data_IF_843434321240
#
_entry.id   IF_843434321240
#
_cell.length_a   1.000
_cell.length_b   1.000
_cell.length_c   1.000
_cell.angle_alpha   90.00
_cell.angle_beta   90.00
_cell.angle_gamma   90.00
#
_symmetry.space_group_name_H-M   'P 1'
#
loop_
_entity.id
_entity.type
_entity.pdbx_description
1 polymer ?
2 non-polymer ?
3 non-polymer ?
4 non-polymer ?
5 water ?
#
# COMPACT_ATOMS: atom_id res chain seq x y z
N UNK A 31 -13.25 27.28 -16.36
CA UNK A 31 -13.59 25.93 -15.88
C UNK A 31 -13.81 25.90 -14.36
N UNK A 32 -15.08 25.83 -13.99
CA UNK A 32 -15.56 25.58 -12.64
C UNK A 32 -15.01 24.22 -12.10
N UNK A 33 -14.44 24.25 -10.90
CA UNK A 33 -13.85 23.03 -10.32
C UNK A 33 -14.68 22.47 -9.19
N UNK A 34 -14.63 21.15 -9.03
CA UNK A 34 -15.22 20.44 -7.90
C UNK A 34 -14.09 19.76 -7.13
N UNK A 35 -14.37 19.42 -5.88
CA UNK A 35 -13.35 18.93 -4.97
C UNK A 35 -13.86 17.68 -4.27
N UNK A 36 -12.93 16.82 -3.80
CA UNK A 36 -13.33 15.70 -2.97
C UNK A 36 -12.17 15.37 -2.05
N UNK A 37 -12.48 14.82 -0.88
CA UNK A 37 -11.45 14.57 0.11
C UNK A 37 -11.49 13.12 0.53
N UNK A 38 -10.33 12.48 0.62
CA UNK A 38 -10.26 11.16 1.25
C UNK A 38 -9.25 11.21 2.37
N UNK A 39 -9.64 10.70 3.53
CA UNK A 39 -8.70 10.40 4.62
C UNK A 39 -8.32 8.91 4.47
N UNK A 40 -7.05 8.67 4.18
CA UNK A 40 -6.48 7.31 4.13
C UNK A 40 -5.98 6.98 5.56
N UNK A 41 -6.74 6.18 6.32
CA UNK A 41 -6.43 5.85 7.73
C UNK A 41 -5.67 4.49 7.73
N UNK A 42 -4.37 4.60 7.48
CA UNK A 42 -3.48 3.44 7.34
C UNK A 42 -3.03 2.97 8.71
N UNK A 43 -2.43 1.79 8.75
CA UNK A 43 -1.98 1.22 10.02
C UNK A 43 -1.01 2.16 10.76
N UNK A 44 -0.09 2.83 10.07
CA UNK A 44 1.01 3.57 10.76
C UNK A 44 0.74 5.09 10.83
N UNK A 45 -0.21 5.56 10.04
CA UNK A 45 -0.55 6.98 10.07
C UNK A 45 -1.73 7.24 9.18
N UNK A 46 -2.27 8.44 9.30
CA UNK A 46 -3.36 8.89 8.43
C UNK A 46 -2.82 9.96 7.47
N UNK A 47 -3.24 9.89 6.22
CA UNK A 47 -2.97 10.95 5.27
C UNK A 47 -4.30 11.47 4.71
N UNK A 48 -4.34 12.78 4.45
CA UNK A 48 -5.49 13.39 3.81
C UNK A 48 -5.11 13.75 2.38
N UNK A 49 -5.97 13.44 1.44
CA UNK A 49 -5.78 13.82 0.05
C UNK A 49 -6.99 14.61 -0.38
N UNK A 50 -6.73 15.74 -1.01
CA UNK A 50 -7.76 16.57 -1.60
C UNK A 50 -7.57 16.54 -3.13
N UNK A 51 -8.65 16.18 -3.83
CA UNK A 51 -8.67 16.03 -5.26
C UNK A 51 -9.57 17.11 -5.88
N UNK A 52 -9.31 17.42 -7.14
CA UNK A 52 -10.07 18.49 -7.83
C UNK A 52 -10.26 18.07 -9.28
N UNK A 53 -11.36 18.50 -9.89
CA UNK A 53 -11.64 18.14 -11.26
C UNK A 53 -12.59 19.19 -11.86
N UNK A 54 -12.52 19.38 -13.19
CA UNK A 54 -13.53 20.29 -13.80
C UNK A 54 -14.92 19.68 -13.77
N UNK A 55 -15.88 20.47 -13.31
CA UNK A 55 -17.30 20.09 -13.27
C UNK A 55 -17.83 19.54 -14.63
N UNK A 56 -17.53 20.24 -15.72
CA UNK A 56 -18.04 19.90 -17.06
C UNK A 56 -17.34 18.71 -17.75
N UNK A 57 -16.22 18.25 -17.18
CA UNK A 57 -15.45 17.10 -17.76
C UNK A 57 -15.28 15.93 -16.79
N UNK A 58 -16.16 15.82 -15.81
CA UNK A 58 -15.86 15.01 -14.63
C UNK A 58 -15.82 13.50 -14.88
N UNK A 59 -16.43 13.04 -15.98
CA UNK A 59 -16.44 11.61 -16.32
C UNK A 59 -15.32 11.16 -17.29
N UNK A 60 -14.49 12.09 -17.74
CA UNK A 60 -13.33 11.75 -18.55
C UNK A 60 -12.35 10.96 -17.68
N UNK A 61 -11.78 9.87 -18.21
CA UNK A 61 -10.66 9.23 -17.51
C UNK A 61 -9.43 10.15 -17.35
N UNK A 62 -8.75 10.07 -16.20
CA UNK A 62 -7.53 10.85 -15.99
C UNK A 62 -7.73 12.32 -15.60
N UNK A 63 -8.98 12.73 -15.52
CA UNK A 63 -9.33 14.17 -15.33
C UNK A 63 -9.14 14.60 -13.86
N UNK A 64 -9.45 13.70 -12.93
CA UNK A 64 -9.32 14.01 -11.51
C UNK A 64 -7.83 14.00 -11.18
N UNK A 65 -7.37 14.99 -10.42
CA UNK A 65 -6.01 14.91 -9.88
C UNK A 65 -5.89 15.50 -8.50
N UNK A 66 -4.76 15.25 -7.86
CA UNK A 66 -4.55 15.72 -6.51
C UNK A 66 -4.37 17.26 -6.47
N UNK A 67 -5.05 17.87 -5.52
CA UNK A 67 -4.96 19.33 -5.27
C UNK A 67 -3.98 19.63 -4.12
N UNK A 68 -4.11 18.87 -3.03
CA UNK A 68 -3.24 19.06 -1.88
C UNK A 68 -3.27 17.79 -1.04
N UNK A 69 -2.41 17.76 -0.04
CA UNK A 69 -2.42 16.63 0.85
C UNK A 69 -1.91 17.08 2.21
N UNK A 70 -2.10 16.20 3.19
CA UNK A 70 -1.66 16.51 4.56
C UNK A 70 -1.40 15.20 5.29
N UNK A 71 -0.26 15.15 5.98
CA UNK A 71 0.09 13.98 6.80
C UNK A 71 -0.26 14.27 8.26
N UNK A 72 -1.09 13.40 8.83
CA UNK A 72 -1.56 13.61 10.20
C UNK A 72 -0.42 13.20 11.11
N UNK A 73 -0.09 14.07 12.05
CA UNK A 73 0.93 13.80 13.08
C UNK A 73 0.58 12.57 13.90
N UNK A 74 1.58 11.73 14.17
CA UNK A 74 1.42 10.58 15.06
C UNK A 74 0.93 9.29 14.38
N UNK A 75 0.46 8.36 15.23
CA UNK A 75 0.20 6.96 14.84
C UNK A 75 -1.06 6.90 14.01
N UNK A 76 -1.41 5.70 13.57
CA UNK A 76 -2.71 5.46 12.88
C UNK A 76 -3.89 5.51 13.83
N UNK A 77 -5.11 5.58 13.27
CA UNK A 77 -6.29 5.66 14.15
C UNK A 77 -6.40 4.41 15.03
N UNK A 78 -5.95 3.25 14.52
CA UNK A 78 -5.99 2.02 15.30
C UNK A 78 -5.07 2.10 16.55
N UNK A 79 -4.08 3.00 16.52
CA UNK A 79 -3.16 3.22 17.66
C UNK A 79 -3.87 3.81 18.90
N UNK A 80 -5.09 4.30 18.70
CA UNK A 80 -5.89 4.87 19.76
C UNK A 80 -6.95 3.94 20.26
N UNK A 81 -6.76 2.63 20.07
CA UNK A 81 -7.75 1.63 20.55
C UNK A 81 -8.16 1.82 22.02
N UNK A 82 -7.20 2.21 22.86
CA UNK A 82 -7.48 2.39 24.32
C UNK A 82 -7.80 3.82 24.74
N UNK A 83 -7.79 4.73 23.75
CA UNK A 83 -8.07 6.16 23.97
C UNK A 83 -8.78 6.70 22.72
N UNK A 84 -9.97 6.13 22.36
CA UNK A 84 -10.58 6.39 21.05
C UNK A 84 -10.89 7.87 20.78
N UNK A 85 -11.16 8.63 21.83
CA UNK A 85 -11.40 10.08 21.68
C UNK A 85 -10.25 10.78 20.95
N UNK A 86 -9.01 10.34 21.22
CA UNK A 86 -7.84 10.93 20.57
C UNK A 86 -7.80 10.71 19.05
N UNK A 87 -8.45 9.63 18.59
CA UNK A 87 -8.41 9.33 17.15
C UNK A 87 -9.06 10.43 16.32
N UNK A 88 -10.23 10.89 16.74
CA UNK A 88 -10.89 12.01 16.08
C UNK A 88 -10.08 13.30 16.18
N UNK A 89 -9.63 13.65 17.39
CA UNK A 89 -8.80 14.83 17.58
C UNK A 89 -7.53 14.84 16.71
N UNK A 90 -6.97 13.66 16.41
CA UNK A 90 -5.75 13.59 15.61
C UNK A 90 -5.95 14.17 14.17
N UNK A 91 -7.19 14.20 13.70
CA UNK A 91 -7.51 14.66 12.33
C UNK A 91 -7.66 16.19 12.22
N UNK A 92 -7.72 16.86 13.36
CA UNK A 92 -8.17 18.26 13.38
C UNK A 92 -7.27 19.16 12.56
N UNK A 93 -5.95 19.04 12.70
CA UNK A 93 -5.04 19.95 12.00
C UNK A 93 -5.11 19.81 10.48
N UNK A 94 -5.14 18.56 9.99
CA UNK A 94 -5.33 18.35 8.56
C UNK A 94 -6.71 18.78 8.06
N UNK A 95 -7.77 18.52 8.82
CA UNK A 95 -9.11 19.05 8.46
C UNK A 95 -9.16 20.59 8.39
N UNK A 96 -8.45 21.24 9.31
CA UNK A 96 -8.28 22.69 9.24
C UNK A 96 -7.56 23.11 7.97
N UNK A 97 -6.55 22.34 7.54
CA UNK A 97 -5.91 22.58 6.24
C UNK A 97 -6.88 22.41 5.07
N UNK A 98 -7.70 21.34 5.07
CA UNK A 98 -8.76 21.18 4.04
C UNK A 98 -9.68 22.39 3.84
N UNK A 99 -10.00 23.06 4.95
CA UNK A 99 -10.86 24.25 4.96
C UNK A 99 -10.18 25.40 4.24
N UNK A 100 -8.86 25.49 4.39
CA UNK A 100 -8.06 26.47 3.61
C UNK A 100 -7.81 26.05 2.17
N UNK A 101 -7.72 24.74 1.90
CA UNK A 101 -7.37 24.26 0.57
C UNK A 101 -8.57 24.30 -0.37
N UNK A 102 -9.76 24.06 0.16
CA UNK A 102 -10.95 23.99 -0.68
C UNK A 102 -11.67 25.37 -0.53
N UNK A 103 -12.02 26.02 -1.65
CA UNK A 103 -12.73 27.33 -1.57
C UNK A 103 -14.00 27.24 -0.70
N UNK A 104 -14.35 28.31 0.04
CA UNK A 104 -15.40 28.27 1.11
C UNK A 104 -16.73 27.91 0.48
N UNK A 105 -16.96 28.46 -0.70
CA UNK A 105 -18.24 28.36 -1.35
C UNK A 105 -18.48 26.93 -1.82
N UNK A 106 -17.42 26.11 -1.81
CA UNK A 106 -17.53 24.73 -2.23
C UNK A 106 -17.46 23.69 -1.09
N UNK A 107 -17.25 24.13 0.16
CA UNK A 107 -17.12 23.19 1.31
C UNK A 107 -18.32 22.24 1.40
N UNK A 108 -19.52 22.82 1.39
CA UNK A 108 -20.78 22.09 1.56
C UNK A 108 -21.03 20.94 0.57
N UNK A 109 -20.48 21.06 -0.63
CA UNK A 109 -20.73 20.11 -1.72
C UNK A 109 -19.49 19.29 -2.06
N UNK A 110 -18.49 19.35 -1.19
CA UNK A 110 -17.27 18.55 -1.36
C UNK A 110 -17.46 17.31 -0.48
N UNK A 111 -17.51 16.09 -1.11
CA UNK A 111 -17.62 14.86 -0.34
C UNK A 111 -16.31 14.60 0.44
N UNK A 112 -16.47 14.09 1.65
CA UNK A 112 -15.33 13.65 2.47
C UNK A 112 -15.56 12.24 2.87
N UNK A 113 -14.55 11.38 2.67
CA UNK A 113 -14.65 9.99 3.06
C UNK A 113 -13.47 9.68 3.95
N UNK A 114 -13.67 8.76 4.86
CA UNK A 114 -12.53 8.11 5.52
C UNK A 114 -12.55 6.63 5.24
N UNK A 115 -11.42 6.09 4.82
CA UNK A 115 -11.28 4.66 4.53
C UNK A 115 -10.10 4.18 5.39
N UNK A 116 -10.30 3.10 6.13
CA UNK A 116 -9.24 2.56 7.01
C UNK A 116 -8.84 1.17 6.49
N UNK A 117 -7.57 0.85 6.66
CA UNK A 117 -7.04 -0.38 6.06
C UNK A 117 -6.60 -1.36 7.16
N UNK A 118 -5.43 -2.00 7.00
CA UNK A 118 -5.14 -3.20 7.79
C UNK A 118 -4.92 -2.96 9.28
N UNK A 119 -4.56 -1.73 9.67
CA UNK A 119 -4.43 -1.40 11.12
C UNK A 119 -5.77 -1.62 11.79
N UNK A 120 -6.83 -1.14 11.14
CA UNK A 120 -8.19 -1.33 11.65
C UNK A 120 -8.71 -2.76 11.42
N UNK A 121 -8.34 -3.39 10.30
CA UNK A 121 -8.69 -4.84 10.18
C UNK A 121 -8.08 -5.68 11.32
N UNK A 122 -6.82 -5.42 11.68
CA UNK A 122 -6.21 -6.13 12.80
C UNK A 122 -6.87 -5.80 14.15
N UNK A 123 -7.16 -4.51 14.39
CA UNK A 123 -7.83 -4.15 15.66
C UNK A 123 -9.19 -4.86 15.74
N UNK A 124 -9.86 -5.01 14.60
CA UNK A 124 -11.18 -5.64 14.59
C UNK A 124 -11.10 -7.12 14.96
N UNK A 125 -9.98 -7.79 14.65
CA UNK A 125 -9.74 -9.19 15.17
C UNK A 125 -9.59 -9.23 16.71
N UNK A 126 -8.90 -8.26 17.23
CA UNK A 126 -8.61 -8.14 18.65
C UNK A 126 -9.86 -7.69 19.41
N UNK A 127 -10.50 -6.62 18.94
CA UNK A 127 -11.64 -6.02 19.62
C UNK A 127 -12.54 -5.24 18.71
N UNK A 128 -13.63 -5.86 18.28
CA UNK A 128 -14.64 -5.20 17.48
C UNK A 128 -15.23 -4.00 18.22
N UNK A 129 -15.36 -4.10 19.53
CA UNK A 129 -15.84 -2.98 20.35
C UNK A 129 -14.89 -1.77 20.29
N UNK A 130 -13.58 -1.97 20.49
CA UNK A 130 -12.61 -0.86 20.42
C UNK A 130 -12.55 -0.27 19.00
N UNK A 131 -12.60 -1.13 17.99
CA UNK A 131 -12.72 -0.72 16.58
C UNK A 131 -13.92 0.20 16.35
N UNK A 132 -15.07 -0.21 16.87
CA UNK A 132 -16.30 0.60 16.72
C UNK A 132 -16.19 1.95 17.45
N UNK A 133 -15.54 1.98 18.62
CA UNK A 133 -15.35 3.23 19.35
C UNK A 133 -14.42 4.20 18.58
N UNK A 134 -13.37 3.65 17.96
CA UNK A 134 -12.48 4.50 17.13
C UNK A 134 -13.25 5.12 15.95
N UNK A 135 -14.05 4.28 15.28
CA UNK A 135 -14.80 4.71 14.10
C UNK A 135 -15.81 5.75 14.53
N UNK A 136 -16.41 5.51 15.71
CA UNK A 136 -17.33 6.51 16.31
C UNK A 136 -16.63 7.85 16.59
N UNK A 137 -15.45 7.81 17.18
CA UNK A 137 -14.69 9.03 17.49
C UNK A 137 -14.28 9.79 16.22
N UNK A 138 -13.77 9.10 15.20
CA UNK A 138 -13.46 9.83 13.93
C UNK A 138 -14.76 10.36 13.29
N UNK A 139 -15.83 9.58 13.36
CA UNK A 139 -17.12 10.03 12.76
C UNK A 139 -17.62 11.30 13.45
N UNK A 140 -17.60 11.30 14.78
CA UNK A 140 -18.01 12.48 15.53
C UNK A 140 -17.19 13.74 15.16
N UNK A 141 -15.85 13.64 15.04
CA UNK A 141 -15.05 14.77 14.61
C UNK A 141 -15.41 15.22 13.18
N UNK A 142 -15.48 14.28 12.25
CA UNK A 142 -15.67 14.64 10.84
C UNK A 142 -17.01 15.30 10.57
N UNK A 143 -18.04 14.85 11.28
CA UNK A 143 -19.37 15.41 11.16
C UNK A 143 -19.45 16.89 11.63
N UNK A 144 -18.52 17.35 12.48
CA UNK A 144 -18.43 18.77 12.90
C UNK A 144 -17.96 19.74 11.83
N UNK A 145 -17.41 19.20 10.74
CA UNK A 145 -16.88 20.03 9.65
C UNK A 145 -17.94 20.23 8.54
N UNK A 146 -17.78 21.30 7.73
CA UNK A 146 -18.78 21.71 6.72
C UNK A 146 -18.78 20.95 5.42
N UNK A 147 -17.83 20.01 5.26
CA UNK A 147 -17.82 19.08 4.10
C UNK A 147 -19.01 18.13 4.15
N UNK A 148 -19.38 17.60 2.99
CA UNK A 148 -20.42 16.60 2.88
C UNK A 148 -19.80 15.23 3.32
N UNK A 149 -19.84 14.95 4.62
CA UNK A 149 -19.17 13.76 5.14
C UNK A 149 -20.00 12.52 4.76
N UNK A 150 -19.38 11.54 4.13
CA UNK A 150 -20.09 10.40 3.55
C UNK A 150 -19.75 9.09 4.28
N UNK A 151 -18.98 9.19 5.36
CA UNK A 151 -18.80 8.03 6.27
C UNK A 151 -17.36 7.58 6.45
N UNK A 152 -17.15 6.90 7.58
CA UNK A 152 -15.88 6.24 7.88
C UNK A 152 -16.14 4.74 7.73
N UNK A 153 -15.36 4.09 6.88
CA UNK A 153 -15.48 2.66 6.65
C UNK A 153 -14.11 1.99 6.68
N UNK A 154 -14.12 0.71 7.06
CA UNK A 154 -12.95 -0.15 6.90
C UNK A 154 -13.07 -0.83 5.52
N UNK A 155 -12.08 -0.59 4.68
CA UNK A 155 -11.98 -1.25 3.38
C UNK A 155 -11.60 -2.72 3.54
N UNK A 156 -12.14 -3.56 2.65
CA UNK A 156 -11.63 -4.93 2.56
C UNK A 156 -10.25 -4.95 1.93
N UNK A 157 -9.55 -6.06 2.09
CA UNK A 157 -8.25 -6.22 1.38
C UNK A 157 -8.42 -6.19 -0.14
N UNK A 158 -9.53 -6.73 -0.63
CA UNK A 158 -9.82 -6.63 -2.06
C UNK A 158 -10.00 -5.18 -2.48
N UNK A 159 -10.83 -4.43 -1.77
CA UNK A 159 -11.00 -3.01 -2.02
C UNK A 159 -9.69 -2.30 -2.13
N UNK A 160 -8.82 -2.53 -1.16
CA UNK A 160 -7.55 -1.85 -1.09
C UNK A 160 -6.71 -2.11 -2.33
N UNK A 161 -6.65 -3.37 -2.78
CA UNK A 161 -5.82 -3.80 -3.93
C UNK A 161 -6.46 -3.20 -5.21
N UNK A 162 -7.76 -3.44 -5.36
CA UNK A 162 -8.45 -3.00 -6.59
C UNK A 162 -8.42 -1.48 -6.76
N UNK A 163 -8.71 -0.73 -5.70
CA UNK A 163 -8.74 0.76 -5.83
C UNK A 163 -7.35 1.31 -6.11
N UNK A 164 -6.31 0.66 -5.59
CA UNK A 164 -4.96 1.08 -5.98
C UNK A 164 -4.65 0.86 -7.49
N UNK A 165 -5.11 -0.27 -8.02
CA UNK A 165 -4.95 -0.64 -9.43
C UNK A 165 -5.73 0.40 -10.27
N UNK A 166 -6.93 0.73 -9.83
CA UNK A 166 -7.73 1.73 -10.57
C UNK A 166 -7.02 3.08 -10.57
N UNK A 167 -6.51 3.48 -9.41
CA UNK A 167 -5.82 4.77 -9.31
C UNK A 167 -4.68 4.83 -10.34
N UNK A 168 -3.80 3.83 -10.36
CA UNK A 168 -2.64 3.90 -11.22
C UNK A 168 -3.07 3.98 -12.71
N UNK A 169 -3.98 3.10 -13.09
CA UNK A 169 -4.40 3.01 -14.47
C UNK A 169 -5.25 4.24 -14.90
N UNK A 170 -6.02 4.76 -13.95
CA UNK A 170 -6.79 5.99 -14.26
C UNK A 170 -5.84 7.13 -14.54
N UNK A 171 -4.86 7.32 -13.66
CA UNK A 171 -3.91 8.44 -13.78
C UNK A 171 -3.07 8.38 -15.04
N UNK A 172 -2.74 7.16 -15.48
CA UNK A 172 -1.88 6.95 -16.64
C UNK A 172 -2.65 6.79 -17.96
N UNK A 173 -3.96 6.95 -17.89
CA UNK A 173 -4.85 6.92 -19.06
C UNK A 173 -4.82 5.58 -19.79
N UNK A 174 -4.70 4.49 -19.03
CA UNK A 174 -4.72 3.19 -19.65
C UNK A 174 -6.10 2.69 -19.99
N UNK A 175 -7.14 3.44 -19.61
CA UNK A 175 -8.51 2.95 -19.89
C UNK A 175 -9.07 3.58 -21.18
N UNK A 176 -8.29 4.45 -21.79
CA UNK A 176 -8.66 5.01 -23.12
C UNK A 176 -8.66 3.86 -24.17
N UNK A 177 -9.65 3.82 -25.07
CA UNK A 177 -9.59 2.86 -26.19
C UNK A 177 -8.72 3.51 -27.29
N UNK A 178 -7.48 3.03 -27.45
CA UNK A 178 -6.57 3.66 -28.41
C UNK A 178 -6.81 3.20 -29.85
N UNK A 179 -6.65 4.18 -30.75
CA UNK A 179 -6.79 3.96 -32.19
C UNK A 179 -7.90 4.86 -32.69
N UNK A 180 -8.50 4.43 -33.80
CA UNK A 180 -9.61 5.18 -34.38
C UNK A 180 -10.47 4.23 -35.22
N UNK A 181 -11.58 4.75 -35.71
CA UNK A 181 -12.52 3.87 -36.44
C UNK A 181 -11.81 3.10 -37.54
N UNK A 182 -12.03 1.78 -37.55
CA UNK A 182 -11.48 0.87 -38.57
C UNK A 182 -10.02 0.48 -38.30
N UNK A 183 -9.43 1.03 -37.23
CA UNK A 183 -8.04 0.71 -36.90
C UNK A 183 -7.79 0.87 -35.39
N UNK A 184 -8.34 -0.07 -34.63
CA UNK A 184 -8.19 -0.06 -33.17
C UNK A 184 -6.95 -0.83 -32.85
N UNK A 185 -6.20 -0.35 -31.86
CA UNK A 185 -5.00 -1.11 -31.45
C UNK A 185 -5.45 -2.45 -30.89
N UNK A 186 -4.75 -3.49 -31.28
CA UNK A 186 -5.15 -4.86 -30.87
C UNK A 186 -3.85 -5.53 -30.56
N UNK A 187 -3.73 -6.18 -29.38
CA UNK A 187 -4.73 -6.22 -28.33
C UNK A 187 -4.89 -4.83 -27.72
N UNK A 188 -5.97 -4.68 -26.97
CA UNK A 188 -6.28 -3.51 -26.19
C UNK A 188 -5.02 -3.05 -25.43
N UNK A 189 -4.87 -1.75 -25.21
CA UNK A 189 -3.81 -1.17 -24.39
C UNK A 189 -3.68 -1.93 -23.05
N UNK A 190 -2.46 -2.33 -22.71
CA UNK A 190 -2.23 -3.07 -21.44
C UNK A 190 -2.43 -2.19 -20.24
N UNK A 191 -2.73 -2.84 -19.12
CA UNK A 191 -2.86 -2.14 -17.86
C UNK A 191 -1.66 -2.45 -16.92
N UNK A 192 -1.48 -1.55 -15.96
CA UNK A 192 -0.37 -1.62 -15.04
C UNK A 192 -0.84 -2.38 -13.81
N UNK A 193 -0.12 -3.45 -13.50
CA UNK A 193 -0.34 -4.21 -12.24
C UNK A 193 0.07 -3.30 -11.09
N UNK A 194 -0.47 -3.59 -9.89
CA UNK A 194 -0.13 -2.74 -8.73
C UNK A 194 0.42 -3.60 -7.59
N UNK A 195 1.50 -3.13 -6.95
CA UNK A 195 1.94 -3.83 -5.71
C UNK A 195 2.11 -2.77 -4.68
N UNK A 196 1.42 -2.93 -3.55
CA UNK A 196 1.39 -1.91 -2.49
C UNK A 196 1.97 -2.56 -1.24
N UNK A 197 3.03 -2.00 -0.69
CA UNK A 197 3.53 -2.53 0.60
C UNK A 197 3.25 -1.46 1.67
N UNK A 198 2.17 -1.66 2.44
CA UNK A 198 1.86 -0.72 3.50
C UNK A 198 2.49 -1.22 4.76
N UNK A 199 1.96 -0.76 5.89
CA UNK A 199 2.57 -1.09 7.19
C UNK A 199 2.09 -2.43 7.73
N UNK A 200 0.84 -2.81 7.41
CA UNK A 200 0.22 -4.03 8.04
C UNK A 200 -0.22 -5.12 7.06
N UNK A 201 -0.39 -4.78 5.80
CA UNK A 201 -0.67 -5.82 4.80
C UNK A 201 0.03 -5.38 3.51
N UNK A 202 0.10 -6.32 2.57
CA UNK A 202 0.60 -6.02 1.22
C UNK A 202 -0.39 -6.59 0.17
N UNK A 203 -0.57 -5.85 -0.92
CA UNK A 203 -1.55 -6.20 -1.98
C UNK A 203 -0.85 -6.38 -3.29
N UNK A 204 -1.34 -7.32 -4.11
CA UNK A 204 -0.90 -7.47 -5.49
C UNK A 204 -2.18 -7.59 -6.35
N UNK A 205 -2.22 -6.86 -7.47
CA UNK A 205 -3.45 -6.73 -8.25
C UNK A 205 -3.01 -6.53 -9.70
N UNK A 206 -3.56 -7.32 -10.60
CA UNK A 206 -3.22 -7.18 -12.04
C UNK A 206 -4.25 -7.85 -12.93
N UNK A 207 -4.33 -7.29 -14.13
CA UNK A 207 -5.18 -7.87 -15.17
C UNK A 207 -4.58 -9.18 -15.62
N UNK A 208 -5.45 -10.18 -15.76
CA UNK A 208 -5.03 -11.52 -16.13
C UNK A 208 -5.99 -12.18 -17.13
N UNK A 209 -5.44 -13.05 -17.98
CA UNK A 209 -6.22 -13.90 -18.88
C UNK A 209 -6.38 -15.32 -18.32
N UNK A 210 -5.73 -15.63 -17.18
CA UNK A 210 -5.89 -16.98 -16.59
C UNK A 210 -7.25 -17.18 -15.97
N UNK A 211 -7.76 -18.43 -16.06
CA UNK A 211 -9.03 -18.76 -15.41
C UNK A 211 -8.93 -18.54 -13.91
N UNK A 212 -10.03 -18.07 -13.33
CA UNK A 212 -10.09 -17.85 -11.91
C UNK A 212 -10.22 -19.21 -11.18
N UNK A 213 -9.49 -19.38 -10.10
CA UNK A 213 -9.60 -20.62 -9.32
C UNK A 213 -10.10 -20.39 -7.90
N UNK A 214 -10.11 -19.13 -7.48
CA UNK A 214 -10.57 -18.81 -6.14
C UNK A 214 -11.40 -17.54 -6.21
N UNK A 215 -12.69 -17.64 -5.89
CA UNK A 215 -13.58 -16.48 -6.00
C UNK A 215 -13.12 -15.25 -5.21
N UNK A 216 -12.48 -15.45 -4.06
CA UNK A 216 -11.92 -14.37 -3.24
C UNK A 216 -10.89 -13.51 -3.95
N UNK A 217 -10.26 -14.03 -5.01
CA UNK A 217 -9.20 -13.33 -5.75
C UNK A 217 -9.69 -12.75 -7.08
N UNK A 218 -10.93 -13.05 -7.43
CA UNK A 218 -11.46 -12.74 -8.77
C UNK A 218 -12.21 -11.40 -8.79
N UNK A 219 -11.85 -10.53 -9.73
CA UNK A 219 -12.39 -9.19 -9.80
C UNK A 219 -12.81 -8.96 -11.28
N UNK A 220 -14.02 -8.48 -11.49
CA UNK A 220 -14.46 -8.08 -12.86
C UNK A 220 -14.93 -6.64 -12.84
N UNK A 221 -14.31 -5.78 -13.67
CA UNK A 221 -14.64 -4.37 -13.68
C UNK A 221 -15.20 -4.02 -15.05
N UNK A 222 -16.18 -3.12 -15.07
CA UNK A 222 -16.67 -2.60 -16.34
C UNK A 222 -16.34 -1.11 -16.30
N UNK A 223 -15.40 -0.69 -17.11
CA UNK A 223 -14.92 0.69 -17.04
C UNK A 223 -14.87 1.25 -18.47
N UNK A 224 -15.55 2.37 -18.67
CA UNK A 224 -15.59 3.06 -19.99
C UNK A 224 -15.94 2.09 -21.12
N UNK A 225 -16.87 1.19 -20.87
CA UNK A 225 -17.38 0.30 -21.90
C UNK A 225 -16.54 -0.96 -22.04
N UNK A 226 -15.53 -1.12 -21.22
CA UNK A 226 -14.62 -2.26 -21.35
C UNK A 226 -14.65 -3.14 -20.13
N UNK A 227 -14.45 -4.44 -20.38
CA UNK A 227 -14.38 -5.46 -19.31
C UNK A 227 -12.90 -5.74 -18.97
N UNK A 228 -12.57 -5.61 -17.68
CA UNK A 228 -11.21 -5.98 -17.17
C UNK A 228 -11.39 -7.13 -16.17
N UNK A 229 -10.65 -8.21 -16.43
CA UNK A 229 -10.57 -9.43 -15.60
C UNK A 229 -9.31 -9.25 -14.78
N UNK A 230 -9.47 -9.15 -13.47
CA UNK A 230 -8.39 -8.73 -12.61
C UNK A 230 -8.24 -9.77 -11.47
N UNK A 231 -6.99 -10.01 -11.09
CA UNK A 231 -6.65 -10.84 -9.93
C UNK A 231 -6.24 -9.86 -8.83
N UNK A 232 -6.65 -10.14 -7.59
CA UNK A 232 -6.13 -9.41 -6.44
C UNK A 232 -5.98 -10.30 -5.24
N UNK A 233 -4.98 -9.97 -4.41
CA UNK A 233 -4.89 -10.59 -3.10
C UNK A 233 -4.26 -9.61 -2.14
N UNK A 234 -4.72 -9.66 -0.88
CA UNK A 234 -4.05 -8.90 0.18
C UNK A 234 -3.56 -9.91 1.21
N UNK A 235 -2.27 -9.81 1.49
CA UNK A 235 -1.64 -10.60 2.54
C UNK A 235 -1.61 -9.82 3.87
N UNK A 236 -2.52 -10.16 4.76
CA UNK A 236 -2.58 -9.51 6.06
C UNK A 236 -1.35 -9.96 6.86
N UNK A 237 -0.77 -9.07 7.67
CA UNK A 237 0.47 -9.37 8.39
C UNK A 237 1.73 -9.42 7.55
N UNK A 238 1.64 -9.11 6.25
CA UNK A 238 2.81 -9.04 5.40
C UNK A 238 3.11 -7.57 5.03
N UNK A 239 2.55 -6.61 5.78
CA UNK A 239 3.00 -5.22 5.62
C UNK A 239 4.38 -5.03 6.31
N UNK A 240 5.04 -3.94 5.96
CA UNK A 240 6.41 -3.67 6.45
C UNK A 240 6.57 -3.78 7.98
N UNK A 241 5.72 -3.07 8.72
CA UNK A 241 5.87 -2.99 10.19
C UNK A 241 5.60 -4.35 10.85
N UNK A 242 4.61 -5.06 10.32
CA UNK A 242 4.31 -6.39 10.84
C UNK A 242 5.40 -7.40 10.50
N UNK A 243 5.92 -7.38 9.27
CA UNK A 243 7.06 -8.24 8.96
C UNK A 243 8.26 -7.98 9.89
N UNK A 244 8.57 -6.71 10.12
CA UNK A 244 9.66 -6.35 11.04
C UNK A 244 9.39 -6.91 12.46
N UNK A 245 8.18 -6.79 12.96
CA UNK A 245 7.83 -7.42 14.24
C UNK A 245 7.98 -8.95 14.26
N UNK A 246 7.53 -9.58 13.17
CA UNK A 246 7.64 -11.05 13.01
C UNK A 246 9.12 -11.51 12.97
N UNK A 247 9.96 -10.76 12.26
CA UNK A 247 11.40 -11.08 12.19
C UNK A 247 12.05 -10.87 13.55
N UNK A 248 11.65 -9.80 14.25
CA UNK A 248 12.19 -9.56 15.61
C UNK A 248 11.81 -10.69 16.57
N UNK A 249 10.54 -11.10 16.56
CA UNK A 249 10.04 -12.24 17.36
C UNK A 249 10.86 -13.50 17.01
N UNK A 250 11.06 -13.75 15.71
CA UNK A 250 11.79 -14.93 15.25
C UNK A 250 13.28 -14.89 15.69
N UNK A 251 13.93 -13.76 15.49
CA UNK A 251 15.34 -13.58 15.90
C UNK A 251 15.50 -13.83 17.42
N UNK A 252 14.57 -13.26 18.20
CA UNK A 252 14.57 -13.46 19.66
C UNK A 252 14.53 -14.95 20.03
N UNK A 253 13.70 -15.70 19.35
CA UNK A 253 13.47 -17.13 19.64
C UNK A 253 14.63 -18.00 19.16
N UNK A 254 15.10 -17.74 17.95
CA UNK A 254 16.02 -18.65 17.29
C UNK A 254 17.47 -18.31 17.62
N UNK A 255 17.78 -17.01 17.69
CA UNK A 255 19.15 -16.57 17.81
C UNK A 255 19.58 -15.87 19.07
N UNK A 256 18.65 -15.12 19.66
CA UNK A 256 18.98 -14.10 20.66
C UNK A 256 19.97 -13.05 20.17
N UNK A 257 20.10 -12.89 18.85
CA UNK A 257 20.68 -11.70 18.27
C UNK A 257 19.84 -11.49 16.99
N UNK A 258 20.02 -10.36 16.35
CA UNK A 258 19.22 -10.08 15.15
C UNK A 258 20.13 -10.01 13.94
N UNK A 259 20.12 -11.07 13.10
CA UNK A 259 21.08 -11.10 12.00
C UNK A 259 20.79 -10.05 10.95
N UNK A 260 19.54 -9.58 10.86
CA UNK A 260 19.25 -8.49 9.93
C UNK A 260 19.64 -7.13 10.42
N UNK A 261 19.82 -6.93 11.73
CA UNK A 261 20.25 -5.62 12.22
C UNK A 261 21.78 -5.47 12.11
N UNK A 262 22.23 -4.23 11.93
CA UNK A 262 23.66 -4.00 11.74
C UNK A 262 24.46 -4.18 13.03
N UNK A 263 25.64 -4.78 12.89
CA UNK A 263 26.56 -5.00 13.99
C UNK A 263 26.88 -3.64 14.68
N UNK A 264 26.66 -3.59 15.99
CA UNK A 264 26.86 -2.35 16.77
C UNK A 264 25.56 -1.68 17.12
N UNK A 265 24.46 -2.10 16.49
CA UNK A 265 23.17 -1.54 16.80
C UNK A 265 22.54 -2.47 17.83
N UNK A 266 22.02 -1.89 18.91
CA UNK A 266 21.29 -2.67 19.91
C UNK A 266 20.16 -1.86 20.48
N UNK A 267 19.16 -2.53 21.01
CA UNK A 267 18.08 -1.80 21.65
C UNK A 267 17.43 -2.68 22.72
N UNK A 268 16.73 -2.04 23.64
CA UNK A 268 16.05 -2.73 24.72
C UNK A 268 14.64 -3.04 24.21
N UNK A 269 14.34 -4.33 24.05
CA UNK A 269 13.09 -4.74 23.44
C UNK A 269 12.04 -5.04 24.55
N UNK A 270 10.91 -4.35 24.49
CA UNK A 270 9.87 -4.63 25.43
C UNK A 270 9.02 -5.79 24.88
N UNK A 271 9.07 -6.95 25.54
CA UNK A 271 8.50 -8.17 24.96
C UNK A 271 6.98 -8.09 24.73
N UNK A 272 6.30 -7.36 25.60
CA UNK A 272 4.86 -7.13 25.49
C UNK A 272 4.47 -6.54 24.14
N UNK A 273 5.23 -5.54 23.68
CA UNK A 273 4.96 -4.94 22.38
C UNK A 273 5.27 -5.93 21.25
N UNK A 274 6.28 -6.79 21.42
CA UNK A 274 6.63 -7.74 20.36
C UNK A 274 5.48 -8.73 20.09
N UNK A 275 4.92 -9.30 21.15
CA UNK A 275 3.97 -10.39 21.00
C UNK A 275 2.47 -9.98 21.08
N UNK A 276 2.18 -8.68 21.16
CA UNK A 276 0.79 -8.22 21.33
C UNK A 276 -0.03 -8.23 20.01
N UNK A 277 0.69 -8.24 18.88
CA UNK A 277 0.08 -8.20 17.56
C UNK A 277 -0.56 -9.53 17.14
N UNK A 278 -1.72 -9.50 16.45
CA UNK A 278 -2.23 -10.76 15.88
C UNK A 278 -1.18 -11.49 15.04
N UNK A 279 -0.24 -10.72 14.45
CA UNK A 279 0.73 -11.28 13.48
C UNK A 279 1.89 -12.06 14.15
N UNK A 280 2.06 -11.83 15.46
CA UNK A 280 3.18 -12.40 16.25
C UNK A 280 2.74 -13.22 17.44
N UNK A 281 1.45 -13.17 17.80
CA UNK A 281 0.94 -13.96 18.93
C UNK A 281 1.30 -15.44 18.81
N UNK A 282 1.31 -15.90 17.55
CA UNK A 282 1.68 -17.25 17.11
C UNK A 282 3.11 -17.68 17.42
N UNK A 283 4.04 -16.71 17.50
CA UNK A 283 5.42 -16.89 17.95
C UNK A 283 5.40 -16.74 19.49
N UNK A 284 6.54 -16.83 20.19
CA UNK A 284 6.54 -16.66 21.67
C UNK A 284 7.42 -17.62 22.49
N UNK A 292 10.59 -9.04 31.03
CA UNK A 292 9.82 -8.00 30.37
C UNK A 292 10.62 -7.26 29.26
N UNK A 293 11.92 -7.10 29.49
CA UNK A 293 12.73 -6.38 28.52
C UNK A 293 13.97 -7.20 28.28
N UNK A 294 14.35 -7.28 27.01
CA UNK A 294 15.55 -8.01 26.64
C UNK A 294 16.40 -7.15 25.74
N UNK A 295 17.72 -7.22 25.92
CA UNK A 295 18.64 -6.53 25.04
C UNK A 295 18.82 -7.36 23.79
N UNK A 296 18.74 -6.72 22.63
CA UNK A 296 18.94 -7.44 21.36
C UNK A 296 19.88 -6.65 20.48
N UNK A 297 20.92 -7.30 19.97
CA UNK A 297 21.95 -6.62 19.19
C UNK A 297 22.01 -7.17 17.77
N UNK A 298 22.42 -6.34 16.82
CA UNK A 298 22.53 -6.80 15.43
C UNK A 298 23.85 -7.46 15.13
N UNK A 299 23.92 -8.24 14.06
CA UNK A 299 25.17 -8.94 13.68
C UNK A 299 25.58 -8.86 12.21
N UNK A 300 24.81 -8.12 11.39
CA UNK A 300 25.13 -7.95 9.95
C UNK A 300 25.42 -9.28 9.27
N UNK A 301 24.51 -10.22 9.37
CA UNK A 301 24.75 -11.52 8.80
C UNK A 301 23.74 -11.67 7.66
N UNK A 302 24.12 -11.26 6.46
CA UNK A 302 23.15 -11.26 5.37
C UNK A 302 22.61 -12.67 5.11
N UNK A 303 23.46 -13.71 5.22
CA UNK A 303 22.96 -15.06 4.97
C UNK A 303 21.95 -15.54 6.02
N UNK A 304 22.22 -15.27 7.31
CA UNK A 304 21.24 -15.64 8.36
C UNK A 304 19.97 -14.79 8.30
N UNK A 305 20.12 -13.56 7.86
CA UNK A 305 18.95 -12.68 7.61
C UNK A 305 18.05 -13.25 6.48
N UNK A 306 18.67 -13.67 5.39
CA UNK A 306 17.98 -14.32 4.29
C UNK A 306 17.23 -15.54 4.81
N UNK A 307 17.93 -16.39 5.62
CA UNK A 307 17.28 -17.55 6.21
C UNK A 307 16.07 -17.18 7.10
N UNK A 308 16.22 -16.14 7.88
CA UNK A 308 15.13 -15.68 8.75
C UNK A 308 13.91 -15.19 7.96
N UNK A 309 14.17 -14.38 6.95
CA UNK A 309 13.11 -13.93 6.04
C UNK A 309 12.42 -15.08 5.31
N UNK A 310 13.19 -16.07 4.85
CA UNK A 310 12.61 -17.18 4.11
C UNK A 310 11.54 -17.95 4.93
N UNK A 311 11.65 -17.91 6.25
CA UNK A 311 10.67 -18.55 7.15
C UNK A 311 9.29 -17.89 7.07
N UNK A 312 9.23 -16.69 6.50
CA UNK A 312 7.94 -16.01 6.34
C UNK A 312 7.05 -16.60 5.24
N UNK A 313 7.62 -17.37 4.34
CA UNK A 313 6.89 -17.87 3.16
C UNK A 313 6.69 -19.38 3.23
N UNK A 314 5.44 -19.80 3.34
CA UNK A 314 5.20 -21.24 3.32
C UNK A 314 4.93 -21.67 1.87
N UNK A 315 5.81 -22.49 1.31
CA UNK A 315 5.63 -22.97 -0.07
C UNK A 315 5.31 -24.48 -0.11
N UNK A 316 4.92 -25.04 1.02
CA UNK A 316 4.89 -26.49 1.17
C UNK A 316 3.64 -27.09 0.51
N UNK A 317 2.61 -26.25 0.34
CA UNK A 317 1.32 -26.78 -0.06
C UNK A 317 0.55 -25.82 -0.96
N UNK A 318 -0.18 -26.39 -1.93
CA UNK A 318 -0.98 -25.57 -2.85
C UNK A 318 -2.17 -26.36 -3.34
N UNK A 319 -3.37 -25.97 -2.91
CA UNK A 319 -4.60 -26.66 -3.29
C UNK A 319 -5.12 -26.25 -4.67
N UNK A 320 -4.38 -25.37 -5.36
CA UNK A 320 -4.77 -24.83 -6.67
C UNK A 320 -3.77 -25.31 -7.70
N UNK A 321 -3.94 -24.96 -8.98
CA UNK A 321 -2.98 -25.36 -10.00
C UNK A 321 -1.64 -24.64 -9.85
N UNK A 322 -1.70 -23.42 -9.34
CA UNK A 322 -0.53 -22.60 -9.14
C UNK A 322 -0.81 -21.67 -7.95
N UNK A 323 0.20 -21.43 -7.10
CA UNK A 323 0.05 -20.60 -5.94
C UNK A 323 1.15 -19.55 -5.88
N UNK A 324 0.92 -18.51 -5.08
CA UNK A 324 2.03 -17.61 -4.71
C UNK A 324 2.70 -18.28 -3.51
N UNK A 325 2.17 -18.01 -2.32
CA UNK A 325 2.62 -18.69 -1.10
C UNK A 325 1.49 -18.77 -0.10
N UNK A 326 1.72 -19.53 1.00
CA UNK A 326 0.70 -19.81 2.01
C UNK A 326 -0.56 -20.41 1.40
N UNK A 327 -0.41 -21.20 0.32
CA UNK A 327 -1.53 -21.86 -0.31
C UNK A 327 -2.50 -20.90 -1.00
N UNK A 328 -2.06 -19.67 -1.27
CA UNK A 328 -2.93 -18.69 -1.98
C UNK A 328 -2.83 -18.89 -3.51
N UNK A 329 -3.98 -18.99 -4.15
CA UNK A 329 -4.02 -19.09 -5.61
C UNK A 329 -3.39 -17.81 -6.20
N UNK A 330 -2.54 -17.97 -7.22
CA UNK A 330 -2.08 -16.82 -8.01
C UNK A 330 -1.70 -17.24 -9.44
N UNK A 331 -2.29 -16.60 -10.49
CA UNK A 331 -1.86 -16.89 -11.86
C UNK A 331 -0.47 -16.27 -12.09
N UNK A 332 0.22 -16.68 -13.16
CA UNK A 332 1.52 -16.11 -13.50
C UNK A 332 1.47 -14.60 -13.55
N UNK A 333 2.41 -13.91 -12.90
CA UNK A 333 2.47 -12.45 -13.11
C UNK A 333 2.72 -12.12 -14.60
N UNK A 334 2.15 -11.00 -15.02
CA UNK A 334 2.17 -10.64 -16.48
C UNK A 334 2.00 -9.14 -16.57
N UNK A 335 2.64 -8.55 -17.58
CA UNK A 335 2.46 -7.15 -17.92
C UNK A 335 3.34 -6.27 -17.07
N UNK A 336 3.23 -4.96 -17.28
CA UNK A 336 3.97 -4.03 -16.43
C UNK A 336 3.32 -3.94 -15.04
N UNK A 337 4.12 -3.54 -14.03
CA UNK A 337 3.65 -3.28 -12.65
C UNK A 337 4.26 -1.98 -12.14
N UNK A 338 3.48 -1.30 -11.31
CA UNK A 338 4.01 -0.24 -10.49
C UNK A 338 4.03 -0.74 -9.03
N UNK A 339 5.20 -0.62 -8.41
CA UNK A 339 5.39 -1.02 -6.99
C UNK A 339 5.60 0.32 -6.22
N UNK A 340 4.70 0.60 -5.31
CA UNK A 340 4.68 1.88 -4.65
C UNK A 340 4.77 1.69 -3.14
N UNK A 341 4.35 2.71 -2.37
CA UNK A 341 4.46 2.70 -0.88
C UNK A 341 5.86 2.20 -0.47
N UNK A 342 5.96 1.25 0.47
CA UNK A 342 7.27 0.88 1.00
C UNK A 342 8.15 0.15 0.00
N UNK A 343 7.56 -0.36 -1.11
CA UNK A 343 8.48 -0.84 -2.18
C UNK A 343 9.30 0.33 -2.69
N UNK A 344 8.62 1.43 -2.98
CA UNK A 344 9.30 2.60 -3.49
C UNK A 344 10.28 3.11 -2.43
N UNK A 345 9.84 3.26 -1.18
CA UNK A 345 10.73 3.90 -0.16
C UNK A 345 12.01 3.06 0.04
N UNK A 346 11.88 1.74 -0.06
CA UNK A 346 13.03 0.88 0.21
C UNK A 346 13.99 0.89 -0.95
N UNK A 347 13.45 0.79 -2.17
CA UNK A 347 14.27 0.88 -3.35
C UNK A 347 14.94 2.25 -3.50
N UNK A 348 14.22 3.29 -3.11
CA UNK A 348 14.77 4.65 -3.13
C UNK A 348 15.97 4.74 -2.18
N UNK A 349 15.88 4.10 -1.03
CA UNK A 349 17.02 4.03 -0.12
C UNK A 349 18.22 3.30 -0.75
N UNK A 350 17.95 2.16 -1.41
CA UNK A 350 19.02 1.38 -1.98
C UNK A 350 19.72 2.14 -3.10
N UNK A 351 18.93 2.87 -3.91
CA UNK A 351 19.53 3.58 -5.02
C UNK A 351 20.16 4.90 -4.61
N UNK A 352 19.49 5.70 -3.80
CA UNK A 352 19.91 7.06 -3.50
C UNK A 352 20.88 7.15 -2.31
N UNK A 353 20.69 6.29 -1.31
CA UNK A 353 21.54 6.34 -0.13
C UNK A 353 22.70 5.37 -0.24
N UNK A 354 22.42 4.12 -0.57
CA UNK A 354 23.45 3.10 -0.76
C UNK A 354 24.19 3.26 -2.09
N UNK A 355 23.57 3.94 -3.06
CA UNK A 355 24.14 4.14 -4.38
C UNK A 355 24.27 2.86 -5.19
N UNK A 356 23.33 1.93 -5.05
CA UNK A 356 23.46 0.62 -5.68
C UNK A 356 22.38 0.46 -6.76
N UNK A 357 22.71 -0.22 -7.88
CA UNK A 357 21.68 -0.48 -8.91
C UNK A 357 20.67 -1.53 -8.45
N UNK A 358 19.41 -1.36 -8.85
CA UNK A 358 18.36 -2.34 -8.54
C UNK A 358 17.55 -2.81 -9.78
N UNK A 359 18.15 -2.66 -10.96
CA UNK A 359 17.47 -2.87 -12.23
C UNK A 359 17.08 -4.32 -12.49
N UNK A 360 17.80 -5.24 -11.87
CA UNK A 360 17.49 -6.68 -12.01
C UNK A 360 17.26 -7.29 -10.61
N UNK A 361 16.63 -8.47 -10.54
CA UNK A 361 16.50 -9.21 -9.26
C UNK A 361 17.86 -9.56 -8.70
N UNK A 362 18.79 -9.92 -9.59
CA UNK A 362 20.16 -10.20 -9.15
C UNK A 362 20.79 -8.95 -8.53
N UNK A 363 20.62 -7.78 -9.16
CA UNK A 363 21.08 -6.50 -8.56
C UNK A 363 20.41 -6.17 -7.22
N UNK A 364 19.10 -6.37 -7.16
CA UNK A 364 18.38 -6.16 -5.91
C UNK A 364 18.95 -7.09 -4.81
N UNK A 365 19.15 -8.36 -5.13
CA UNK A 365 19.73 -9.33 -4.16
C UNK A 365 21.14 -8.88 -3.66
N UNK A 366 21.97 -8.46 -4.61
CA UNK A 366 23.29 -7.95 -4.31
C UNK A 366 23.25 -6.73 -3.44
N UNK A 367 22.35 -5.79 -3.75
CA UNK A 367 22.21 -4.54 -2.99
C UNK A 367 21.74 -4.86 -1.54
N UNK A 368 20.88 -5.85 -1.41
CA UNK A 368 20.35 -6.28 -0.10
C UNK A 368 21.49 -6.82 0.73
N UNK A 369 22.30 -7.68 0.11
CA UNK A 369 23.48 -8.29 0.75
C UNK A 369 24.48 -7.27 1.26
N UNK A 370 24.90 -6.35 0.39
CA UNK A 370 25.80 -5.26 0.75
C UNK A 370 25.23 -4.45 1.90
N UNK A 371 23.93 -4.13 1.83
CA UNK A 371 23.26 -3.35 2.86
C UNK A 371 23.26 -4.08 4.21
N UNK A 372 22.92 -5.37 4.18
CA UNK A 372 22.81 -6.19 5.39
C UNK A 372 24.22 -6.43 5.98
N UNK A 373 25.24 -6.39 5.13
CA UNK A 373 26.61 -6.61 5.62
C UNK A 373 27.25 -5.37 6.23
N UNK A 374 26.61 -4.21 6.07
CA UNK A 374 27.12 -2.98 6.74
C UNK A 374 27.04 -3.04 8.27
N UNK A 375 28.07 -2.54 8.96
CA UNK A 375 28.00 -2.33 10.42
C UNK A 375 27.15 -1.09 10.71
N UNK A 376 26.77 -0.90 11.96
CA UNK A 376 25.95 0.25 12.32
C UNK A 376 26.63 1.60 12.10
N UNK A 377 27.94 1.67 12.40
CA UNK A 377 28.74 2.88 12.12
C UNK A 377 28.83 3.13 10.59
N UNK A 378 29.00 2.09 9.78
CA UNK A 378 29.09 2.26 8.33
C UNK A 378 27.76 2.75 7.73
N UNK A 379 26.67 2.20 8.24
CA UNK A 379 25.37 2.58 7.75
C UNK A 379 25.05 4.02 8.20
N UNK A 380 25.34 4.33 9.45
CA UNK A 380 25.13 5.71 9.92
C UNK A 380 25.95 6.75 9.13
N UNK A 381 27.18 6.39 8.76
CA UNK A 381 28.07 7.27 7.95
C UNK A 381 27.44 7.68 6.61
N UNK A 382 26.50 6.89 6.11
CA UNK A 382 25.80 7.18 4.85
C UNK A 382 24.60 8.11 4.99
N UNK A 383 24.17 8.37 6.23
CA UNK A 383 22.91 9.07 6.46
C UNK A 383 23.20 10.17 7.43
N UNK A 384 23.53 11.38 6.92
CA UNK A 384 23.93 12.45 7.84
C UNK A 384 22.81 12.93 8.78
N UNK A 385 21.56 12.77 8.37
CA UNK A 385 20.39 13.32 9.09
C UNK A 385 19.74 12.30 10.01
N UNK A 386 18.43 12.45 10.21
CA UNK A 386 17.71 11.57 11.14
C UNK A 386 17.80 10.09 10.71
N UNK A 387 17.88 9.24 11.72
CA UNK A 387 18.26 7.82 11.55
C UNK A 387 17.05 6.88 11.79
N UNK A 388 15.84 7.43 11.89
CA UNK A 388 14.70 6.56 12.09
C UNK A 388 14.58 5.67 10.84
N UNK A 389 14.24 4.43 11.08
CA UNK A 389 14.12 3.36 10.07
C UNK A 389 15.42 2.79 9.54
N UNK A 390 16.56 3.40 9.90
CA UNK A 390 17.80 3.03 9.25
C UNK A 390 18.23 1.58 9.50
N UNK A 391 18.07 1.12 10.74
CA UNK A 391 18.45 -0.24 11.10
C UNK A 391 17.55 -1.30 10.46
N UNK A 392 16.43 -0.87 9.89
CA UNK A 392 15.44 -1.78 9.33
C UNK A 392 15.51 -1.99 7.81
N UNK A 393 16.32 -1.19 7.10
CA UNK A 393 16.29 -1.32 5.61
C UNK A 393 16.76 -2.67 5.14
N UNK A 394 17.80 -3.21 5.76
CA UNK A 394 18.30 -4.56 5.39
C UNK A 394 17.16 -5.60 5.41
N UNK A 395 16.43 -5.66 6.53
CA UNK A 395 15.32 -6.63 6.65
C UNK A 395 14.22 -6.37 5.59
N UNK A 396 13.86 -5.10 5.41
CA UNK A 396 12.77 -4.78 4.47
C UNK A 396 13.20 -5.13 3.06
N UNK A 397 14.45 -4.80 2.71
CA UNK A 397 14.97 -5.06 1.34
C UNK A 397 14.99 -6.56 1.11
N UNK A 398 15.47 -7.33 2.10
CA UNK A 398 15.47 -8.81 2.00
C UNK A 398 14.06 -9.36 1.83
N UNK A 399 13.14 -8.83 2.62
CA UNK A 399 11.72 -9.23 2.50
C UNK A 399 11.20 -8.97 1.09
N UNK A 400 11.47 -7.77 0.58
CA UNK A 400 10.96 -7.39 -0.74
C UNK A 400 11.51 -8.33 -1.80
N UNK A 401 12.82 -8.57 -1.72
CA UNK A 401 13.43 -9.44 -2.71
C UNK A 401 12.83 -10.84 -2.69
N UNK A 402 12.62 -11.42 -1.49
CA UNK A 402 12.00 -12.71 -1.36
C UNK A 402 10.50 -12.71 -1.76
N UNK A 403 9.78 -11.69 -1.33
CA UNK A 403 8.37 -11.58 -1.69
C UNK A 403 8.21 -11.63 -3.22
N UNK A 404 8.99 -10.81 -3.93
CA UNK A 404 8.88 -10.76 -5.40
C UNK A 404 9.34 -12.07 -6.07
N UNK A 405 10.44 -12.64 -5.57
CA UNK A 405 11.09 -13.75 -6.33
C UNK A 405 10.52 -15.07 -5.89
N UNK A 406 10.44 -15.29 -4.60
CA UNK A 406 9.89 -16.54 -4.15
C UNK A 406 8.39 -16.53 -3.79
N UNK A 407 7.82 -15.36 -3.55
CA UNK A 407 6.43 -15.26 -3.14
C UNK A 407 5.57 -15.18 -4.41
N UNK A 408 5.78 -14.11 -5.20
CA UNK A 408 5.00 -13.84 -6.42
C UNK A 408 5.53 -14.51 -7.68
N UNK A 409 6.76 -15.01 -7.59
CA UNK A 409 7.43 -15.72 -8.73
C UNK A 409 7.74 -14.83 -9.92
N UNK A 410 8.12 -13.58 -9.65
CA UNK A 410 8.79 -12.79 -10.67
C UNK A 410 10.13 -13.46 -10.97
N UNK A 411 10.55 -13.36 -12.22
CA UNK A 411 11.89 -13.80 -12.63
C UNK A 411 12.53 -12.65 -13.37
N UNK A 412 13.73 -12.84 -13.94
CA UNK A 412 14.35 -11.66 -14.57
C UNK A 412 13.47 -11.08 -15.70
N UNK A 413 12.79 -11.92 -16.48
CA UNK A 413 11.97 -11.42 -17.56
C UNK A 413 10.78 -10.59 -17.07
N UNK A 414 10.05 -11.11 -16.10
CA UNK A 414 8.86 -10.38 -15.59
C UNK A 414 9.29 -9.17 -14.72
N UNK A 415 10.42 -9.28 -14.03
CA UNK A 415 10.86 -8.19 -13.14
C UNK A 415 11.27 -6.94 -13.93
N UNK A 416 11.77 -7.14 -15.15
CA UNK A 416 12.14 -6.04 -16.04
C UNK A 416 10.95 -5.08 -16.29
N UNK A 417 9.72 -5.59 -16.11
CA UNK A 417 8.50 -4.83 -16.38
C UNK A 417 7.94 -4.07 -15.15
N UNK A 418 8.66 -4.16 -14.02
CA UNK A 418 8.26 -3.53 -12.74
C UNK A 418 8.94 -2.16 -12.63
N UNK A 419 8.17 -1.14 -12.31
CA UNK A 419 8.74 0.16 -11.98
C UNK A 419 8.38 0.54 -10.54
N UNK A 420 9.29 1.26 -9.89
CA UNK A 420 9.11 1.74 -8.51
C UNK A 420 8.86 3.21 -8.55
N UNK A 421 7.62 3.60 -8.25
CA UNK A 421 7.25 5.02 -8.32
C UNK A 421 6.16 5.20 -7.29
N UNK A 422 6.02 6.42 -6.76
CA UNK A 422 4.98 6.66 -5.77
C UNK A 422 3.99 7.74 -6.21
N UNK A 423 4.22 8.32 -7.38
CA UNK A 423 3.38 9.39 -7.89
C UNK A 423 3.18 9.21 -9.42
N UNK A 424 1.99 9.55 -9.90
CA UNK A 424 1.70 9.62 -11.35
C UNK A 424 0.89 10.87 -11.61
N UNK A 425 1.26 11.65 -12.63
CA UNK A 425 0.51 12.87 -13.01
C UNK A 425 0.25 13.74 -11.77
N UNK A 426 1.32 14.04 -11.02
CA UNK A 426 1.26 14.91 -9.82
C UNK A 426 0.31 14.42 -8.70
N UNK A 427 -0.02 13.13 -8.73
CA UNK A 427 -0.94 12.59 -7.78
C UNK A 427 -0.29 11.37 -7.12
N UNK A 428 -0.35 11.31 -5.78
CA UNK A 428 0.14 10.15 -5.04
C UNK A 428 -0.59 8.86 -5.44
N UNK A 429 0.18 7.79 -5.68
CA UNK A 429 -0.40 6.52 -6.04
C UNK A 429 -0.74 5.76 -4.76
N UNK A 430 -2.00 5.38 -4.66
CA UNK A 430 -2.49 4.57 -3.51
C UNK A 430 -3.94 4.25 -3.84
N UNK A 431 -4.67 3.70 -2.88
CA UNK A 431 -6.07 3.37 -3.16
C UNK A 431 -7.03 4.60 -3.10
N UNK A 432 -6.58 5.67 -2.44
CA UNK A 432 -7.54 6.79 -2.12
C UNK A 432 -8.28 7.34 -3.35
N UNK A 433 -7.57 7.62 -4.44
CA UNK A 433 -8.23 8.23 -5.60
C UNK A 433 -9.26 7.23 -6.16
N UNK A 434 -8.86 5.97 -6.36
CA UNK A 434 -9.79 4.97 -6.92
C UNK A 434 -11.04 4.84 -6.02
N UNK A 435 -10.85 4.89 -4.71
CA UNK A 435 -11.98 4.81 -3.74
C UNK A 435 -12.95 5.99 -3.93
N UNK A 436 -12.39 7.19 -4.03
CA UNK A 436 -13.18 8.39 -4.25
C UNK A 436 -13.90 8.34 -5.60
N UNK A 437 -13.20 7.86 -6.63
CA UNK A 437 -13.84 7.71 -7.97
C UNK A 437 -15.04 6.78 -7.91
N UNK A 438 -14.90 5.66 -7.20
CA UNK A 438 -16.00 4.72 -7.07
C UNK A 438 -17.18 5.32 -6.28
N UNK A 439 -16.90 5.90 -5.10
CA UNK A 439 -17.98 6.35 -4.23
C UNK A 439 -18.68 7.59 -4.76
N UNK A 440 -17.97 8.36 -5.57
CA UNK A 440 -18.54 9.57 -6.17
C UNK A 440 -19.14 9.26 -7.55
N UNK A 441 -19.05 8.00 -7.96
CA UNK A 441 -19.55 7.55 -9.27
C UNK A 441 -18.96 8.32 -10.45
N UNK A 442 -17.65 8.55 -10.42
CA UNK A 442 -16.99 9.33 -11.46
C UNK A 442 -16.42 8.53 -12.65
N UNK A 443 -16.34 7.21 -12.53
CA UNK A 443 -16.03 6.34 -13.68
C UNK A 443 -17.28 5.63 -14.17
N UNK A 444 -17.69 5.96 -15.41
CA UNK A 444 -18.88 5.35 -16.00
C UNK A 444 -18.59 3.90 -16.39
N UNK A 445 -19.56 3.01 -16.22
CA UNK A 445 -19.41 1.65 -16.71
C UNK A 445 -19.36 1.65 -18.25
N UNK A 446 -20.16 2.55 -18.85
CA UNK A 446 -20.22 2.70 -20.29
C UNK A 446 -20.03 4.15 -20.71
N UNK A 447 -19.50 4.35 -21.91
CA UNK A 447 -19.43 5.70 -22.48
C UNK A 447 -20.83 6.25 -22.79
N UNK A 448 -21.00 7.60 -22.83
CA UNK A 448 -22.32 8.19 -23.15
C UNK A 448 -22.84 7.68 -24.51
N UNK A 449 -24.12 7.30 -24.56
CA UNK A 449 -24.77 6.71 -25.75
C UNK A 449 -24.05 5.49 -26.30
N UNK A 450 -23.26 4.81 -25.46
CA UNK A 450 -22.39 3.67 -25.87
C UNK A 450 -21.44 4.05 -27.01
N UNK A 451 -21.13 5.34 -27.13
CA UNK A 451 -20.32 5.86 -28.26
C UNK A 451 -20.91 5.39 -29.59
N UNK A 452 -22.24 5.42 -29.70
CA UNK A 452 -22.92 5.02 -30.94
C UNK A 452 -22.59 3.55 -31.31
N UNK A 453 -22.07 2.78 -30.34
CA UNK A 453 -21.72 1.37 -30.58
C UNK A 453 -20.42 1.13 -31.34
N UNK A 454 -19.65 2.20 -31.55
CA UNK A 454 -18.39 2.16 -32.31
C UNK A 454 -17.21 1.38 -31.65
N UNK A 455 -17.33 1.07 -30.36
CA UNK A 455 -16.36 0.19 -29.70
C UNK A 455 -16.83 -1.29 -29.59
N UNK A 456 -17.95 -1.64 -30.21
CA UNK A 456 -18.47 -3.03 -30.11
C UNK A 456 -17.54 -4.06 -30.75
X LIG B 1 -1.52 -0.11 5.86
X LIG B 1 -1.53 0.27 4.42
X LIG B 1 -2.79 0.23 6.58
X LIG B 1 -1.31 -1.64 5.76
X LIG B 1 -0.30 0.50 6.57
X LIG C 1 -1.69 2.05 3.02
X LIG D 1 2.69 4.46 3.71
X LIG D 1 1.61 4.50 4.78
X LIG D 1 3.25 5.85 3.49
X LIG D 1 2.32 3.72 2.43
X LIG D 1 3.88 3.59 4.41
X LIG D 1 3.87 2.16 4.48
X LIG D 1 5.08 1.73 5.29
X LIG D 1 6.25 2.44 4.78
X LIG D 1 4.98 2.05 6.79
X LIG D 1 5.62 0.95 7.47
X LIG D 1 5.85 3.29 6.94
X LIG D 1 6.50 3.50 8.20
X LIG D 1 6.91 3.00 5.90
X LIG D 1 7.65 4.20 5.46
X LIG D 1 7.19 5.46 5.31
X LIG D 1 8.21 6.25 4.89
X LIG D 1 9.31 5.46 4.78
X LIG D 1 10.72 5.64 4.40
X LIG D 1 11.08 6.89 4.03
X LIG D 1 11.55 4.57 4.39
X LIG D 1 11.13 3.32 4.71
X LIG D 1 9.85 3.07 5.10
X LIG D 1 8.94 4.09 5.13
#
# INVERSE_FOLDING_TARGET
>A
MAHHHHHHVGTGSNDDDDKSPDPTQDVREPPALKYGIVLDAGSSHTSMFVYKWPADKENDTGIVGQHSSCDVQGGGISSYANDPSKAGQSLVRCLEQALRDVPRDRHASTPLYLGATAGMRLLNLTSPEATARVLEAVTQTLTQYPFDFRGARILSGQDEGVFGWVTANYLLENFIKYGWVGRWIRPRKGTLGAMDLGGASTQITFETTSPSEDPGNEVHLRLYGQHYRVYTHSFLCYGRDQILLRLLASALQIHRFHPCWPKGYSTQVLLQEVYQSPCTMGQRPRAFNGSAIVSLSGTSNATLCRDLVSRLFNISSCPFSQCSFNGVFQPPVAGNFIAFSAFYYTVDFLTTVMGLPVGTLKQLEEATEITCNQTWTELQARVPGQKTRLADYCAVAMFIHQLLSRGYHFDERSFREVVFQKKAADTAVGWALGYMLNLTNLIPADLPGLRKGTHF
>B hetero
1 PO4 P O1 O2 O3 O4
>C hetero
1 CA CA
>D hetero
1 AMP P O1P O2P O3P O5' C5' C4' O4' C3' O3' C2' O2' C1' N9 C8 N7 C5 C6 N6 N1 C2 N3 C4
#
